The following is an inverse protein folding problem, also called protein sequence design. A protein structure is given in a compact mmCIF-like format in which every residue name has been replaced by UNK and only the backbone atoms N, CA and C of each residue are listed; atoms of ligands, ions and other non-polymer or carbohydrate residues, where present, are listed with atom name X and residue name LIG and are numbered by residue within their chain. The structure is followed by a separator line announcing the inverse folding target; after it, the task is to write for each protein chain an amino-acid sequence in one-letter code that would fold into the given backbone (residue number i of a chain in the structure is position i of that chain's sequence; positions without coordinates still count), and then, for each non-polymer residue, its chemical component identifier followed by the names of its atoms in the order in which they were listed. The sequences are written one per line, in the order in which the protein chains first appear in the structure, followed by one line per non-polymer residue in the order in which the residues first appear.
data_IF_996347512437
#
_entry.id   IF_996347512437
#
_cell.length_a   1.000
_cell.length_b   1.000
_cell.length_c   1.000
_cell.angle_alpha   90.00
_cell.angle_beta   90.00
_cell.angle_gamma   90.00
#
_symmetry.space_group_name_H-M   'P 1'
#
loop_
_entity.id
_entity.type
_entity.pdbx_description
1 polymer ?
#
# COMPACT_ATOMS: atom_id res chain seq x y z
N UNK A 1 0.15 13.92 11.60
CA UNK A 1 0.34 12.65 11.49
C UNK A 1 0.81 11.39 11.85
N UNK A 2 2.22 11.85 11.36
CA UNK A 2 3.57 11.19 11.09
C UNK A 2 4.65 11.62 11.26
N UNK A 3 4.93 12.60 12.07
CA UNK A 3 5.84 13.10 12.40
C UNK A 3 6.49 12.28 13.84
N UNK A 4 5.94 11.32 14.32
CA UNK A 4 6.86 10.77 15.44
C UNK A 4 7.13 9.09 14.89
N UNK A 5 6.76 8.59 13.61
CA UNK A 5 7.15 7.14 13.17
C UNK A 5 8.12 7.21 12.27
N UNK A 6 9.46 6.74 13.23
CA UNK A 6 10.77 6.30 12.33
C UNK A 6 10.73 5.14 10.93
N UNK A 7 11.61 5.46 10.02
CA UNK A 7 11.47 4.09 9.26
C UNK A 7 11.60 3.05 9.54
N UNK A 8 12.22 2.45 10.89
CA UNK A 8 12.81 1.49 11.52
C UNK A 8 11.91 0.95 12.18
N UNK A 9 10.84 1.72 12.23
CA UNK A 9 9.42 1.28 13.29
C UNK A 9 8.49 0.57 12.52
N UNK A 10 8.14 0.90 11.38
CA UNK A 10 7.29 0.12 9.95
C UNK A 10 8.23 -0.97 9.27
N UNK A 11 8.32 -2.20 10.00
CA UNK A 11 8.49 -3.25 9.04
C UNK A 11 7.92 -3.23 7.91
N UNK A 12 8.00 -2.79 6.90
CA UNK A 12 7.76 -2.75 5.16
C UNK A 12 8.90 -3.91 4.84
N UNK A 13 8.08 -5.07 4.26
CA UNK A 13 8.63 -6.22 4.01
C UNK A 13 9.81 -5.74 2.57
N UNK A 14 9.02 -4.57 1.56
CA UNK A 14 10.08 -3.88 0.52
C UNK A 14 11.07 -2.99 1.21
N UNK A 15 11.30 -2.65 2.80
CA UNK A 15 12.37 -1.69 3.37
C UNK A 15 12.29 -0.98 2.67
N UNK A 16 11.02 0.00 1.96
CA UNK A 16 10.92 1.35 1.91
C UNK A 16 9.85 1.89 1.76
N UNK A 17 9.29 3.14 2.05
CA UNK A 17 8.18 4.27 1.71
C UNK A 17 8.05 3.76 0.27
N UNK A 18 6.36 3.63 -0.41
CA UNK A 18 6.40 3.77 -1.44
C UNK A 18 6.29 5.28 -2.12
N UNK A 19 6.90 5.63 -3.55
CA UNK A 19 6.61 6.59 -4.18
C UNK A 19 5.51 7.32 -4.50
N UNK A 20 5.00 8.15 -4.56
CA UNK A 20 3.76 8.84 -5.47
C UNK A 20 3.39 8.28 -6.64
N UNK A 21 4.07 7.28 -7.21
CA UNK A 21 3.69 7.77 -8.74
C UNK A 21 3.26 6.20 -8.70
N UNK A 22 4.36 5.17 -7.52
CA UNK A 22 3.36 3.49 -7.11
C UNK A 22 2.19 3.56 -6.82
N UNK A 23 1.94 4.39 -5.70
CA UNK A 23 0.01 4.79 -5.09
C UNK A 23 -0.47 5.01 -6.54
N UNK A 24 -0.19 6.28 -7.47
CA UNK A 24 -1.12 6.31 -8.78
C UNK A 24 -1.43 5.42 -9.38
N UNK A 25 -0.41 4.47 -10.10
CA UNK A 25 -0.18 3.45 -10.80
C UNK A 25 -1.36 2.40 -10.68
N UNK A 26 -1.43 2.57 -9.51
CA UNK A 26 -2.50 1.16 -9.00
C UNK A 26 -4.24 2.13 -8.91
N UNK A 27 -4.00 3.51 -8.89
CA UNK A 27 -5.55 3.71 -9.24
C UNK A 27 -5.39 3.91 -10.35
N UNK A 28 -5.08 3.97 -11.49
CA UNK A 28 -5.33 4.02 -13.04
C UNK A 28 -6.51 2.60 -13.24
N UNK A 29 -5.94 1.22 -12.33
CA UNK A 29 -6.76 -0.29 -13.01
C UNK A 29 -7.97 0.16 -12.35
N UNK A 30 -8.31 0.39 -11.20
CA UNK A 30 -10.12 0.38 -10.62
C UNK A 30 -10.65 1.42 -10.99
N UNK A 31 -10.11 2.59 -11.88
CA UNK A 31 -10.96 3.69 -12.85
C UNK A 31 -10.49 3.28 -14.09
N UNK A 32 -10.42 2.22 -14.47
CA UNK A 32 -10.53 1.85 -16.06
C UNK A 32 -11.42 0.86 -16.10
N UNK A 33 -12.06 0.40 -17.67
CA UNK A 33 -13.33 -0.11 -17.66
C UNK A 33 -13.09 -2.04 -17.36
N UNK A 34 -11.63 -2.23 -17.21
CA UNK A 34 -11.34 -3.83 -16.91
C UNK A 34 -11.82 -3.82 -15.28
N UNK A 35 -11.70 -2.62 -15.18
CA UNK A 35 -12.20 -3.21 -13.43
C UNK A 35 -13.37 -3.26 -13.39
N UNK A 36 -14.49 -2.68 -13.94
CA UNK A 36 -15.82 -2.59 -14.44
C UNK A 36 -16.64 -3.63 -13.31
N UNK A 37 -16.26 -4.68 -13.15
CA UNK A 37 -17.05 -5.45 -11.96
C UNK A 37 -16.55 -5.44 -10.48
N UNK A 38 -15.58 -4.62 -10.37
CA UNK A 38 -14.94 -4.74 -8.99
C UNK A 38 -15.39 -3.20 -8.61
N UNK A 39 -16.22 -4.41 -7.48
CA UNK A 39 -16.79 -2.54 -6.29
C UNK A 39 -17.03 -3.42 -4.89
N UNK A 40 -16.68 -2.78 -3.81
CA UNK A 40 -16.32 -3.15 -2.70
C UNK A 40 -15.38 -3.67 -1.94
N UNK A 41 -14.52 -3.56 -2.92
CA UNK A 41 -12.81 -4.45 -2.41
C UNK A 41 -12.07 -3.53 -1.92
N UNK A 42 -10.98 -3.88 -1.38
CA UNK A 42 -9.77 -2.98 -0.89
C UNK A 42 -8.60 -3.64 -1.79
N UNK A 43 -8.01 -2.31 -2.43
CA UNK A 43 -6.64 -2.61 -2.54
C UNK A 43 -5.61 -2.08 -1.60
N UNK A 44 -4.71 -2.86 -1.70
CA UNK A 44 -3.67 -3.12 -0.43
C UNK A 44 -2.17 -2.71 -0.74
N UNK A 45 -1.94 -1.49 -0.93
CA UNK A 45 -0.17 -0.78 -1.75
C UNK A 45 0.58 -0.11 -0.44
N UNK A 46 1.04 -1.03 0.56
CA UNK A 46 1.51 -0.57 1.69
C UNK A 46 2.84 -1.42 1.74
N UNK A 47 3.54 -2.20 0.47
CA UNK A 47 5.00 -2.45 0.62
C UNK A 47 5.02 -4.09 1.45
N UNK A 48 3.86 -4.43 1.87
CA UNK A 48 3.71 -5.63 3.07
C UNK A 48 3.67 -5.50 4.47
N UNK A 49 3.14 -4.23 4.61
CA UNK A 49 3.40 -3.83 5.73
C UNK A 49 2.53 -4.52 6.96
N UNK A 50 1.08 -4.67 6.31
CA UNK A 50 0.09 -5.80 6.74
C UNK A 50 0.15 -7.03 6.54
N UNK A 51 0.77 -7.73 5.49
CA UNK A 51 0.51 -8.91 4.92
C UNK A 51 1.84 -9.90 6.12
N UNK A 52 2.44 -8.99 6.86
CA UNK A 52 2.96 -9.90 8.10
C UNK A 52 2.15 -9.78 9.16
N UNK A 53 2.26 -11.26 9.94
CA UNK A 53 1.67 -11.06 11.82
C UNK A 53 3.14 -10.29 12.29
N UNK A 54 2.52 -8.86 13.12
CA UNK A 54 3.56 -8.44 13.59
C UNK A 54 4.26 -9.69 14.65
N UNK A 55 5.82 -9.57 14.85
CA UNK A 55 6.24 -10.48 15.96
C UNK A 55 7.38 -9.76 16.19
N UNK A 56 6.82 -9.02 17.89
CA UNK A 56 8.10 -8.14 18.56
C UNK A 56 8.06 -9.08 20.20
#
# INVERSE_FOLDING_TARGET
MTAGITASQLQIPLNRAAAPEEVSHLIVYPASEEAAYITGAEFVIDGGLTAGVPHG
#
